data_IF_459797215571
#
_entry.id   IF_459797215571
#
_cell.length_a   1.000
_cell.length_b   1.000
_cell.length_c   1.000
_cell.angle_alpha   90.00
_cell.angle_beta   90.00
_cell.angle_gamma   90.00
#
_symmetry.space_group_name_H-M   'P 1'
#
loop_
_entity.id
_entity.type
_entity.pdbx_description
1 polymer ?
#
# COMPACT_ATOMS: atom_id res chain seq x y z
N UNK A 1 8.96 38.89 -43.40
CA UNK A 1 8.69 37.77 -42.38
C UNK A 1 7.01 38.36 -42.69
N UNK A 2 6.24 37.52 -42.90
CA UNK A 2 5.14 37.00 -42.43
C UNK A 2 4.83 37.04 -40.61
N UNK A 3 3.99 37.86 -40.22
CA UNK A 3 3.80 37.67 -38.95
C UNK A 3 2.71 36.76 -38.88
N UNK A 4 2.62 35.98 -37.71
CA UNK A 4 1.75 35.09 -37.28
C UNK A 4 0.59 35.71 -37.27
N UNK A 5 0.25 36.63 -37.30
CA UNK A 5 -1.32 37.69 -37.24
C UNK A 5 -1.45 37.90 -38.36
N UNK A 6 -0.67 38.12 -39.19
CA UNK A 6 -0.49 38.26 -40.92
C UNK A 6 -1.96 37.19 -41.47
N UNK A 7 -1.71 36.23 -40.78
CA UNK A 7 -2.57 34.84 -41.57
C UNK A 7 -3.84 35.21 -41.43
N UNK A 8 -5.34 34.77 -42.21
CA UNK A 8 -6.33 34.75 -42.19
C UNK A 8 -6.98 34.06 -40.90
N UNK A 9 -7.70 34.23 -40.56
CA UNK A 9 -8.38 33.59 -39.21
C UNK A 9 -8.44 31.97 -39.09
N UNK A 10 -9.14 31.58 -40.28
CA UNK A 10 -9.19 30.20 -40.75
C UNK A 10 -7.48 29.18 -40.65
N UNK A 11 -6.49 29.83 -41.04
CA UNK A 11 -5.32 29.19 -40.99
C UNK A 11 -4.58 29.28 -39.26
N UNK A 12 -4.75 30.33 -39.28
CA UNK A 12 -4.67 30.58 -37.93
C UNK A 12 -5.28 29.88 -36.50
N UNK A 13 -6.27 29.63 -37.04
CA UNK A 13 -7.50 28.32 -36.30
C UNK A 13 -7.00 26.65 -36.84
N UNK A 14 -6.36 26.29 -37.54
CA UNK A 14 -5.81 25.53 -37.97
C UNK A 14 -4.71 24.70 -37.51
N UNK A 15 -3.21 25.85 -37.62
CA UNK A 15 -2.41 26.03 -37.12
C UNK A 15 -2.31 25.49 -35.55
N UNK A 16 -3.59 26.48 -34.56
CA UNK A 16 -4.13 26.31 -33.23
C UNK A 16 -4.30 24.74 -32.94
N UNK A 17 -5.43 24.32 -33.83
CA UNK A 17 -5.90 22.93 -33.71
C UNK A 17 -4.52 21.81 -33.95
N UNK A 18 -4.11 22.25 -35.16
CA UNK A 18 -2.82 20.97 -35.33
C UNK A 18 -1.83 21.28 -34.45
N UNK A 19 -1.69 22.01 -33.47
CA UNK A 19 -0.32 22.37 -32.38
C UNK A 19 -1.12 21.63 -31.09
N UNK A 20 -2.28 21.68 -30.45
CA UNK A 20 -3.20 21.13 -29.61
C UNK A 20 -3.04 19.68 -30.04
N UNK A 21 -2.92 19.08 -30.81
CA UNK A 21 -3.25 17.52 -31.13
C UNK A 21 -1.81 17.10 -31.04
N UNK A 22 -0.80 17.85 -31.74
CA UNK A 22 0.61 17.18 -31.82
C UNK A 22 1.17 17.64 -30.76
N UNK A 23 1.35 18.22 -29.80
CA UNK A 23 1.97 18.48 -28.59
C UNK A 23 1.04 18.42 -27.51
N UNK A 24 0.13 18.53 -27.32
CA UNK A 24 -1.06 18.61 -26.40
C UNK A 24 -1.60 19.62 -24.97
N UNK A 25 -2.59 19.49 -24.92
CA UNK A 25 -3.69 20.55 -24.19
C UNK A 25 -2.58 21.55 -22.98
N UNK A 26 -1.97 20.38 -22.36
CA UNK A 26 -0.57 21.07 -21.82
C UNK A 26 0.41 21.82 -21.81
N UNK A 27 0.84 21.37 -23.40
CA UNK A 27 2.38 21.70 -23.29
C UNK A 27 0.96 23.77 -24.19
N UNK A 28 0.66 23.70 -24.97
CA UNK A 28 -0.38 24.44 -25.78
C UNK A 28 -0.78 25.58 -24.97
N UNK A 29 -0.86 25.11 -23.90
CA UNK A 29 -1.32 26.03 -22.78
C UNK A 29 -0.87 26.96 -22.28
N UNK A 30 0.74 26.72 -22.16
CA UNK A 30 1.73 27.69 -21.72
C UNK A 30 2.12 28.87 -22.72
N UNK A 31 1.57 28.31 -24.34
CA UNK A 31 1.67 29.35 -25.17
C UNK A 31 0.97 30.54 -25.32
N UNK A 32 -0.02 30.48 -24.55
CA UNK A 32 -1.12 31.91 -24.23
C UNK A 32 -0.45 33.22 -23.95
N UNK A 33 0.81 33.01 -23.73
CA UNK A 33 1.17 34.37 -23.44
C UNK A 33 1.69 34.75 -24.06
N UNK A 34 1.92 34.28 -25.42
CA UNK A 34 2.27 35.10 -26.61
C UNK A 34 1.58 36.41 -27.02
N UNK A 35 0.36 36.41 -27.52
CA UNK A 35 -0.15 37.41 -27.32
C UNK A 35 -1.76 36.67 -27.33
N UNK A 36 -2.82 38.08 -27.44
CA UNK A 36 -3.79 38.04 -26.93
C UNK A 36 -4.78 36.66 -28.17
N UNK A 37 -4.46 37.05 -29.23
CA UNK A 37 -5.62 36.47 -30.10
C UNK A 37 -4.88 35.00 -29.77
N UNK A 38 -3.72 34.28 -29.85
CA UNK A 38 -3.38 33.20 -29.92
C UNK A 38 -4.19 32.89 -28.25
N UNK A 39 -4.00 33.72 -27.04
CA UNK A 39 -4.27 33.14 -26.21
C UNK A 39 -6.47 32.38 -26.52
N UNK A 40 -6.93 33.02 -26.89
CA UNK A 40 -8.24 32.97 -27.15
C UNK A 40 -8.69 32.17 -27.90
N UNK A 41 -7.77 32.02 -29.21
CA UNK A 41 -8.04 30.66 -30.44
C UNK A 41 -7.65 29.58 -29.50
N UNK A 42 -6.65 29.14 -28.37
CA UNK A 42 -6.00 28.51 -27.64
C UNK A 42 -7.09 27.56 -26.93
N UNK A 43 -7.61 28.68 -26.01
CA UNK A 43 -8.78 28.21 -25.37
C UNK A 43 -9.70 28.00 -25.85
N UNK A 44 -10.39 28.66 -27.45
CA UNK A 44 -11.25 28.02 -28.17
C UNK A 44 -11.33 26.58 -28.15
N UNK A 45 -9.92 26.31 -28.61
CA UNK A 45 -9.54 24.70 -29.01
C UNK A 45 -9.43 23.47 -28.15
N UNK A 46 -9.23 24.21 -26.73
CA UNK A 46 -9.28 23.69 -25.73
C UNK A 46 -10.41 23.15 -25.39
N UNK A 47 -11.24 23.90 -24.74
CA UNK A 47 -12.45 23.98 -23.95
C UNK A 47 -13.32 23.44 -24.78
N UNK A 48 -13.74 24.03 -26.37
CA UNK A 48 -14.89 23.18 -27.32
C UNK A 48 -14.82 22.65 -28.27
N UNK A 49 -13.40 22.38 -28.47
CA UNK A 49 -13.38 21.15 -29.67
C UNK A 49 -12.09 20.03 -29.45
N UNK A 50 -11.47 20.15 -28.14
CA UNK A 50 -10.78 18.45 -27.47
C UNK A 50 -11.39 17.85 -26.99
N UNK A 51 -10.46 16.36 -26.96
CA UNK A 51 -12.22 15.29 -26.71
C UNK A 51 -12.37 15.49 -25.17
N UNK A 52 -12.58 15.19 -24.43
CA UNK A 52 -12.70 14.70 -22.99
C UNK A 52 -11.53 14.23 -22.52
N UNK A 53 -10.60 13.43 -23.37
CA UNK A 53 -9.50 12.21 -22.59
C UNK A 53 -8.05 13.24 -22.97
N UNK A 54 -8.07 14.65 -23.88
CA UNK A 54 -7.11 15.12 -23.48
C UNK A 54 -6.72 15.85 -21.85
N UNK A 55 -8.16 15.73 -21.43
CA UNK A 55 -7.80 16.33 -19.81
C UNK A 55 -7.18 14.80 -18.94
N UNK A 56 -7.33 13.95 -19.34
CA UNK A 56 -7.07 12.70 -17.92
C UNK A 56 -5.44 12.57 -17.36
N UNK A 57 -4.74 13.52 -18.07
CA UNK A 57 -3.04 13.84 -17.36
C UNK A 57 -3.09 14.77 -15.73
N UNK A 58 -2.28 14.22 -15.06
CA UNK A 58 -2.14 14.90 -14.01
C UNK A 58 -2.12 16.77 -13.85
N UNK A 59 -1.75 17.36 -14.90
CA UNK A 59 -1.61 18.82 -15.44
C UNK A 59 -3.02 18.80 -15.78
N UNK A 60 -3.75 18.55 -16.07
CA UNK A 60 -5.46 18.50 -16.35
C UNK A 60 -5.84 19.43 -15.51
N UNK A 61 -5.92 19.24 -14.10
CA UNK A 61 -6.16 19.28 -12.93
C UNK A 61 -6.22 21.09 -12.78
N UNK A 62 -4.69 21.78 -12.95
CA UNK A 62 -4.88 23.25 -13.29
C UNK A 62 -5.63 23.50 -14.21
N UNK A 63 -5.63 23.11 -15.33
CA UNK A 63 -6.24 23.72 -16.52
C UNK A 63 -7.21 23.93 -16.54
N UNK A 64 -7.83 22.86 -15.84
CA UNK A 64 -9.34 22.47 -15.59
C UNK A 64 -9.70 23.70 -14.34
N UNK A 65 -9.24 23.73 -13.59
CA UNK A 65 -9.52 24.97 -12.41
C UNK A 65 -10.15 26.33 -13.16
N UNK A 66 -8.88 26.77 -14.14
CA UNK A 66 -9.32 28.23 -14.65
C UNK A 66 -10.51 28.05 -15.78
N UNK A 67 -10.97 26.90 -16.15
CA UNK A 67 -11.35 27.11 -17.49
C UNK A 67 -12.85 25.79 -17.36
N UNK A 68 -13.06 25.80 -16.16
CA UNK A 68 -14.67 24.28 -16.14
C UNK A 68 -15.27 25.15 -16.41
N UNK A 69 -16.17 26.27 -16.36
CA UNK A 69 -17.14 27.00 -16.55
C UNK A 69 -17.13 26.77 -18.18
N UNK A 70 -16.31 27.31 -19.13
CA UNK A 70 -15.77 27.28 -20.61
C UNK A 70 -16.19 26.25 -20.83
N UNK A 71 -15.41 25.37 -20.28
CA UNK A 71 -16.09 23.75 -20.64
C UNK A 71 -17.23 23.25 -20.83
N UNK A 72 -17.41 23.30 -19.27
CA UNK A 72 -19.54 22.94 -19.46
C UNK A 72 -20.32 23.39 -20.22
N UNK A 73 -19.74 24.90 -20.34
CA UNK A 73 -21.10 25.93 -21.15
C UNK A 73 -20.75 25.44 -22.81
N UNK A 74 -19.09 24.94 -23.07
CA UNK A 74 -19.45 24.72 -24.67
C UNK A 74 -19.74 23.32 -24.86
N UNK A 75 -19.82 22.20 -23.75
CA UNK A 75 -20.22 20.92 -23.46
C UNK A 75 -21.70 21.05 -23.49
N UNK A 76 -22.43 22.24 -23.01
CA UNK A 76 -24.01 22.09 -23.03
C UNK A 76 -24.50 22.18 -24.31
N UNK A 77 -23.68 23.44 -25.08
CA UNK A 77 -23.86 23.40 -26.73
C UNK A 77 -24.28 21.85 -27.26
N UNK A 78 -23.34 20.93 -27.26
CA UNK A 78 -23.67 20.06 -27.80
C UNK A 78 -24.17 19.12 -27.43
N UNK A 79 -25.30 18.69 -28.02
CA UNK A 79 -26.64 17.75 -27.33
C UNK A 79 -26.33 16.28 -26.88
N UNK A 80 -25.29 15.91 -27.21
CA UNK A 80 -24.74 14.61 -26.91
C UNK A 80 -23.84 14.64 -25.94
N UNK A 81 -23.49 15.90 -24.92
CA UNK A 81 -22.38 16.39 -24.61
C UNK A 81 -23.27 16.80 -23.44
N UNK A 82 -24.82 16.51 -22.79
CA UNK A 82 -25.03 16.49 -21.63
C UNK A 82 -25.16 16.04 -20.77
N UNK A 83 -24.56 16.17 -19.65
CA UNK A 83 -24.62 15.45 -18.46
C UNK A 83 -25.71 15.41 -17.47
N UNK A 84 -26.43 14.59 -17.75
CA UNK A 84 -27.23 15.00 -16.07
C UNK A 84 -27.17 14.83 -14.49
N UNK A 85 -26.14 14.10 -14.26
CA UNK A 85 -25.30 14.81 -13.01
C UNK A 85 -24.93 16.09 -12.87
N UNK A 86 -24.17 16.47 -13.90
CA UNK A 86 -23.12 18.22 -13.38
C UNK A 86 -25.08 18.89 -13.95
N UNK A 87 -25.86 18.36 -14.40
CA UNK A 87 -27.27 19.45 -14.51
C UNK A 87 -28.12 19.22 -13.14
N UNK A 88 -28.15 18.36 -13.16
CA UNK A 88 -28.88 18.27 -11.26
C UNK A 88 -28.03 18.46 -10.09
N UNK A 89 -26.86 18.78 -10.35
CA UNK A 89 -25.77 19.20 -9.27
C UNK A 89 -25.88 21.28 -9.67
N UNK A 90 -26.30 21.54 -10.83
CA UNK A 90 -25.67 23.10 -11.44
C UNK A 90 -27.33 23.47 -11.08
N UNK A 91 -28.62 22.24 -10.90
CA UNK A 91 -29.77 22.80 -10.78
C UNK A 91 -30.27 22.68 -8.83
N UNK A 92 -29.47 21.62 -8.32
CA UNK A 92 -28.76 21.98 -6.62
C UNK A 92 -28.84 23.74 -6.39
N UNK A 93 -27.46 23.88 -7.52
CA UNK A 93 -26.89 25.38 -6.67
C UNK A 93 -27.69 26.36 -6.97
N UNK A 94 -28.57 26.47 -7.95
CA UNK A 94 -29.83 27.33 -8.58
C UNK A 94 -30.45 27.25 -7.55
N UNK A 95 -31.19 26.12 -6.95
CA UNK A 95 -32.50 25.99 -6.10
C UNK A 95 -32.02 26.15 -4.50
N UNK A 96 -30.56 26.43 -4.35
CA UNK A 96 -30.02 26.44 -3.09
C UNK A 96 -29.36 28.04 -3.19
N UNK A 97 -29.23 29.13 -4.55
CA UNK A 97 -29.11 30.34 -4.15
C UNK A 97 -30.93 31.08 -3.80
N UNK A 98 -31.74 30.43 -4.73
CA UNK A 98 -33.04 31.19 -4.93
C UNK A 98 -33.70 31.05 -4.09
N UNK A 99 -33.60 29.53 -3.17
CA UNK A 99 -34.35 29.44 -1.63
C UNK A 99 -33.22 30.31 -1.22
N UNK A 100 -32.36 31.57 -0.84
CA UNK A 100 -31.75 31.53 0.32
C UNK A 100 -32.94 33.30 0.71
N UNK A 101 -33.67 33.56 -0.38
CA UNK A 101 -34.19 34.77 0.00
C UNK A 101 -33.50 36.28 0.43
N UNK A 102 -32.35 36.12 -0.31
CA UNK A 102 -31.59 37.70 -0.45
C UNK A 102 -30.75 37.24 -1.51
N UNK A 103 -30.36 38.23 -2.82
CA UNK A 103 -30.03 38.19 -3.78
C UNK A 103 -28.56 38.16 -3.56
N UNK A 104 -27.99 37.20 -3.60
CA UNK A 104 -26.22 36.91 -3.37
C UNK A 104 -25.45 38.10 -3.87
N UNK A 105 -24.69 38.49 -3.16
CA UNK A 105 -23.09 39.10 -4.33
C UNK A 105 -22.55 38.02 -5.01
N UNK A 106 -22.59 38.51 -6.38
CA UNK A 106 -21.65 37.67 -7.79
C UNK A 106 -20.30 36.77 -6.96
N UNK A 107 -19.76 37.54 -5.95
CA UNK A 107 -18.42 36.48 -4.83
C UNK A 107 -19.29 35.78 -4.33
N UNK A 108 -20.55 36.04 -3.74
CA UNK A 108 -21.23 34.84 -2.57
C UNK A 108 -21.59 33.89 -3.59
N UNK A 109 -22.02 34.02 -4.81
CA UNK A 109 -22.58 32.75 -5.71
C UNK A 109 -21.53 32.20 -5.69
N UNK A 110 -20.40 32.74 -6.40
CA UNK A 110 -18.93 32.13 -6.68
C UNK A 110 -18.28 31.39 -5.75
N UNK A 111 -18.71 32.11 -4.35
CA UNK A 111 -17.96 31.17 -2.99
C UNK A 111 -18.56 29.91 -2.68
N UNK A 112 -20.12 30.47 -2.85
CA UNK A 112 -20.85 28.83 -2.63
C UNK A 112 -20.85 27.54 -3.44
N UNK A 113 -20.67 28.24 -4.92
CA UNK A 113 -20.57 27.53 -6.23
C UNK A 113 -19.28 26.53 -5.69
N UNK A 114 -18.23 27.12 -5.41
CA UNK A 114 -17.02 27.08 -4.96
C UNK A 114 -17.06 25.85 -3.61
N UNK A 115 -17.43 26.10 -2.77
CA UNK A 115 -17.88 25.39 -1.64
C UNK A 115 -19.07 23.99 -1.64
N UNK A 116 -19.85 23.97 -2.52
CA UNK A 116 -20.39 23.05 -2.67
C UNK A 116 -19.98 21.61 -3.68
N UNK A 117 -18.84 22.42 -3.96
CA UNK A 117 -18.24 21.50 -4.67
C UNK A 117 -16.50 21.19 -4.66
N UNK A 118 -16.48 21.09 -2.83
CA UNK A 118 -15.93 20.66 -1.81
C UNK A 118 -14.66 19.59 -1.84
N UNK A 119 -14.75 19.19 -2.77
CA UNK A 119 -13.21 18.45 -3.31
C UNK A 119 -12.64 18.64 -3.75
N UNK A 120 -12.82 20.09 -4.18
CA UNK A 120 -12.01 20.93 -4.99
C UNK A 120 -11.77 20.30 -6.75
N UNK A 121 -10.84 21.20 -7.42
CA UNK A 121 -11.23 20.83 -8.89
C UNK A 121 -10.23 19.88 -9.12
N UNK A 122 -9.68 18.58 -8.74
CA UNK A 122 -9.76 17.25 -8.61
C UNK A 122 -10.68 16.65 -8.54
N UNK A 123 -11.80 16.61 -7.64
CA UNK A 123 -13.20 15.76 -7.62
C UNK A 123 -13.97 16.11 -8.87
N UNK A 124 -14.11 17.44 -9.07
CA UNK A 124 -14.92 17.98 -9.94
C UNK A 124 -14.48 17.71 -11.60
N UNK A 125 -13.16 17.90 -11.91
CA UNK A 125 -12.56 16.69 -12.80
C UNK A 125 -12.97 15.07 -12.92
N UNK A 126 -12.82 14.90 -12.03
CA UNK A 126 -13.31 13.50 -11.35
C UNK A 126 -14.82 13.37 -12.04
N UNK A 127 -15.47 14.01 -10.90
CA UNK A 127 -17.16 14.17 -11.46
C UNK A 127 -17.52 14.20 -13.10
N UNK A 128 -16.94 15.21 -13.57
CA UNK A 128 -17.05 15.30 -15.15
C UNK A 128 -16.36 14.30 -16.26
N UNK A 129 -15.21 13.29 -15.74
CA UNK A 129 -14.96 12.82 -16.49
C UNK A 129 -15.11 11.03 -15.74
N UNK A 130 -15.79 10.75 -14.56
CA UNK A 130 -16.23 9.88 -14.24
C UNK A 130 -18.06 9.76 -14.80
N UNK A 131 -19.01 11.57 -14.57
CA UNK A 131 -20.05 10.60 -15.28
C UNK A 131 -19.84 10.34 -16.51
N UNK A 132 -20.36 9.74 -17.02
CA UNK A 132 -20.28 8.69 -18.39
C UNK A 132 -21.21 9.98 -19.13
N UNK A 133 -20.12 9.73 -20.37
CA UNK A 133 -21.54 11.31 -21.51
C UNK A 133 -21.83 10.07 -22.38
N UNK A 134 -23.05 9.97 -22.18
CA UNK A 134 -23.64 8.59 -23.63
C UNK A 134 -23.75 9.19 -24.85
N UNK A 135 -23.28 8.61 -25.68
CA UNK A 135 -23.72 8.34 -26.99
C UNK A 135 -22.57 7.32 -27.04
N UNK A 136 -22.25 6.05 -26.79
CA UNK A 136 -21.84 4.82 -26.42
C UNK A 136 -22.61 3.62 -26.33
N UNK A 137 -22.15 2.69 -27.32
CA UNK A 137 -23.22 1.27 -27.46
C UNK A 137 -23.13 1.24 -25.55
N UNK A 138 -23.82 0.07 -24.75
CA UNK A 138 -23.80 -0.32 -24.02
C UNK A 138 -22.67 -0.87 -23.25
N UNK A 139 -21.81 0.16 -22.28
CA UNK A 139 -20.50 -0.77 -21.86
C UNK A 139 -20.78 -1.80 -20.79
N UNK A 140 -20.96 -2.56 -21.03
CA UNK A 140 -20.97 -3.75 -20.31
C UNK A 140 -20.43 -3.83 -18.28
N UNK A 141 -19.21 -2.78 -18.54
CA UNK A 141 -18.71 -2.72 -17.16
C UNK A 141 -19.55 -1.48 -16.43
N UNK A 142 -20.25 -0.47 -17.39
CA UNK A 142 -21.41 0.51 -16.29
C UNK A 142 -22.33 -0.81 -16.21
N UNK A 143 -22.53 -1.76 -16.85
CA UNK A 143 -24.16 -2.17 -16.56
C UNK A 143 -24.00 -3.22 -15.22
N UNK A 144 -22.63 -3.42 -14.97
CA UNK A 144 -21.85 -4.35 -14.14
C UNK A 144 -21.85 -3.28 -12.79
N UNK A 145 -21.20 -2.61 -13.00
CA UNK A 145 -21.06 -1.20 -11.91
C UNK A 145 -22.49 -0.80 -11.03
N UNK A 146 -23.15 -0.43 -12.53
CA UNK A 146 -24.70 -0.12 -12.09
C UNK A 146 -25.54 -1.61 -11.11
N UNK A 147 -25.46 -2.75 -11.88
CA UNK A 147 -25.54 -4.03 -11.34
C UNK A 147 -25.57 -3.97 -9.77
N UNK A 148 -24.38 -4.23 -9.75
CA UNK A 148 -23.41 -4.38 -8.53
C UNK A 148 -23.96 -3.19 -7.23
N UNK A 149 -24.30 -1.82 -7.57
CA UNK A 149 -24.53 -1.02 -7.15
C UNK A 149 -26.36 -0.91 -6.72
N UNK A 150 -27.13 -1.66 -7.13
CA UNK A 150 -28.43 -1.99 -6.95
C UNK A 150 -28.53 -3.31 -6.75
N UNK A 151 -27.48 -4.27 -6.18
CA UNK A 151 -27.21 -5.91 -5.70
C UNK A 151 -28.12 -6.71 -6.60
N UNK A 152 -27.62 -5.97 -8.00
CA UNK A 152 -28.71 -6.55 -8.57
C UNK A 152 -27.87 -8.08 -9.08
N UNK A 153 -27.71 -9.17 -8.20
CA UNK A 153 -27.03 -10.77 -8.53
C UNK A 153 -27.30 -11.31 -9.78
N UNK A 154 -28.02 -11.48 -10.17
CA UNK A 154 -28.48 -11.99 -11.47
C UNK A 154 -28.08 -11.79 -12.80
N UNK A 155 -28.53 -10.25 -12.62
CA UNK A 155 -27.85 -9.34 -13.59
C UNK A 155 -26.03 -9.51 -13.62
N UNK A 156 -24.99 -9.43 -12.22
CA UNK A 156 -24.28 -9.67 -12.03
C UNK A 156 -23.72 -10.68 -12.54
N UNK A 157 -24.31 -11.61 -12.07
CA UNK A 157 -23.65 -13.30 -12.90
C UNK A 157 -23.35 -13.31 -14.25
N UNK A 158 -24.67 -12.82 -15.10
CA UNK A 158 -25.04 -12.75 -16.52
C UNK A 158 -23.83 -12.05 -16.83
N UNK A 159 -23.43 -10.76 -16.47
CA UNK A 159 -22.71 -9.74 -17.36
C UNK A 159 -21.28 -10.23 -16.72
N UNK A 160 -20.83 -10.67 -15.79
CA UNK A 160 -19.37 -11.33 -15.52
C UNK A 160 -19.18 -12.63 -16.50
N UNK A 161 -20.26 -13.76 -16.61
CA UNK A 161 -20.59 -14.70 -17.31
C UNK A 161 -20.15 -13.94 -19.07
N UNK A 162 -20.64 -12.99 -19.59
CA UNK A 162 -20.09 -12.35 -20.86
C UNK A 162 -18.87 -11.82 -20.90
N UNK A 163 -18.17 -11.05 -19.71
CA UNK A 163 -16.92 -10.60 -19.67
C UNK A 163 -15.81 -11.45 -20.43
N UNK A 164 -15.30 -12.41 -20.59
CA UNK A 164 -14.41 -13.09 -21.34
C UNK A 164 -14.48 -12.99 -23.11
N UNK A 165 -15.68 -13.02 -23.36
CA UNK A 165 -16.38 -12.41 -25.09
C UNK A 165 -15.82 -10.65 -25.34
N UNK A 166 -15.76 -9.76 -24.59
CA UNK A 166 -15.54 -8.30 -24.58
C UNK A 166 -13.87 -8.16 -24.47
N UNK A 167 -13.29 -9.02 -23.99
CA UNK A 167 -12.03 -8.62 -23.81
C UNK A 167 -10.66 -8.92 -25.10
N UNK A 168 -11.25 -9.12 -26.02
CA UNK A 168 -10.58 -8.67 -27.22
C UNK A 168 -10.33 -7.42 -28.01
N UNK A 169 -10.70 -6.26 -27.10
CA UNK A 169 -10.64 -4.92 -27.07
C UNK A 169 -9.99 -4.44 -26.62
N UNK A 170 -9.06 -2.93 -27.08
CA UNK A 170 -8.13 -2.01 -26.37
C UNK A 170 -8.14 -1.73 -24.87
N UNK A 171 -9.59 -1.78 -24.90
CA UNK A 171 -10.79 -1.26 -23.34
C UNK A 171 -10.36 -1.88 -22.30
N UNK A 172 -9.09 -2.68 -21.65
CA UNK A 172 -8.69 -3.22 -20.77
C UNK A 172 -8.88 -2.26 -19.70
N UNK A 173 -8.33 -1.06 -19.75
CA UNK A 173 -8.75 0.23 -18.51
C UNK A 173 -9.55 0.73 -18.18
N UNK A 174 -10.79 0.30 -18.97
CA UNK A 174 -12.29 0.85 -18.36
C UNK A 174 -12.61 -0.43 -17.28
N UNK A 175 -11.97 -1.92 -17.45
CA UNK A 175 -12.30 -2.59 -16.20
C UNK A 175 -12.10 -2.04 -14.97
N UNK A 176 -11.31 -1.51 -14.99
CA UNK A 176 -10.46 -1.14 -13.52
C UNK A 176 -11.26 -0.35 -12.80
N UNK A 177 -12.22 0.50 -12.94
CA UNK A 177 -13.16 1.28 -12.37
C UNK A 177 -14.34 0.18 -11.35
N UNK A 178 -14.94 -1.07 -11.89
CA UNK A 178 -15.70 -1.60 -10.97
C UNK A 178 -15.04 -2.59 -10.12
N UNK A 179 -14.28 -2.84 -10.01
CA UNK A 179 -13.14 -3.80 -9.20
C UNK A 179 -14.36 -4.60 -8.32
N UNK A 180 -15.06 -5.86 -8.53
CA UNK A 180 -16.10 -6.21 -7.94
C UNK A 180 -15.67 -6.88 -6.73
N UNK A 181 -14.61 -7.65 -6.73
CA UNK A 181 -14.41 -8.45 -5.57
C UNK A 181 -13.89 -7.00 -4.62
N UNK A 182 -13.34 -6.31 -4.59
CA UNK A 182 -12.91 -5.07 -3.74
C UNK A 182 -14.07 -4.66 -3.07
N UNK A 183 -15.15 -4.08 -4.19
CA UNK A 183 -16.35 -3.83 -3.70
C UNK A 183 -17.09 -4.64 -2.57
N UNK A 184 -16.95 -6.17 -3.23
CA UNK A 184 -17.72 -7.41 -2.18
C UNK A 184 -16.95 -6.94 -0.70
N UNK A 185 -15.72 -6.72 -0.67
CA UNK A 185 -14.87 -7.03 0.67
C UNK A 185 -15.59 -5.66 1.68
N UNK A 186 -15.49 -4.46 1.01
CA UNK A 186 -15.85 -2.91 1.18
C UNK A 186 -17.20 -3.20 1.62
N UNK A 187 -18.21 -3.80 1.34
CA UNK A 187 -19.67 -3.43 1.60
C UNK A 187 -20.00 -4.70 2.42
N UNK A 188 -18.71 -5.40 2.35
CA UNK A 188 -19.08 -6.85 3.58
C UNK A 188 -20.35 -7.71 2.69
N UNK A 189 -20.71 -8.01 1.21
CA UNK A 189 -21.47 -8.27 0.80
C UNK A 189 -21.27 -9.76 0.10
N UNK A 190 -21.30 -10.51 1.32
CA UNK A 190 -21.11 -12.37 0.95
C UNK A 190 -21.49 -12.65 -0.52
N UNK A 191 -22.88 -11.70 -0.97
CA UNK A 191 -23.24 -12.56 -1.92
C UNK A 191 -22.91 -12.38 -3.16
N UNK A 192 -22.10 -10.50 -3.34
CA UNK A 192 -21.58 -10.66 -4.60
C UNK A 192 -20.00 -11.04 -4.08
N UNK A 193 -19.78 -11.64 -2.77
CA UNK A 193 -18.45 -12.33 -2.96
C UNK A 193 -18.81 -13.67 -3.58
N UNK A 194 -19.29 -14.01 -3.31
CA UNK A 194 -19.90 -15.91 -3.65
C UNK A 194 -19.83 -15.83 -5.16
N UNK A 195 -20.60 -14.73 -6.08
CA UNK A 195 -20.67 -14.55 -7.39
C UNK A 195 -19.27 -14.38 -7.85
N UNK A 196 -18.80 -13.46 -7.59
CA UNK A 196 -17.42 -13.08 -7.87
C UNK A 196 -16.82 -14.12 -7.87
N UNK A 197 -16.07 -14.81 -7.37
CA UNK A 197 -15.56 -16.11 -6.60
C UNK A 197 -15.98 -17.36 -7.48
N UNK A 198 -17.20 -17.30 -8.07
CA UNK A 198 -17.60 -18.62 -8.56
C UNK A 198 -17.39 -17.92 -10.07
N UNK A 199 -17.44 -17.00 -10.34
CA UNK A 199 -17.26 -16.52 -11.97
C UNK A 199 -15.67 -16.86 -11.78
N UNK A 200 -14.51 -16.32 -11.10
CA UNK A 200 -13.45 -16.60 -11.15
C UNK A 200 -12.94 -18.15 -11.17
N UNK A 201 -13.30 -18.75 -10.85
CA UNK A 201 -13.38 -20.56 -10.51
C UNK A 201 -13.51 -20.69 -11.37
N UNK A 202 -14.47 -20.32 -12.82
CA UNK A 202 -14.93 -20.96 -13.99
C UNK A 202 -14.32 -20.34 -15.26
N UNK A 203 -13.71 -18.83 -15.17
CA UNK A 203 -13.22 -18.38 -16.01
C UNK A 203 -11.67 -19.13 -16.41
N UNK A 204 -12.00 -19.70 -17.39
CA UNK A 204 -11.60 -20.32 -18.14
C UNK A 204 -11.04 -19.40 -19.90
N UNK A 205 -9.89 -19.13 -20.02
CA UNK A 205 -9.75 -18.04 -21.43
C UNK A 205 -9.74 -19.63 -22.51
N UNK A 206 -10.73 -19.24 -23.14
CA UNK A 206 -10.92 -20.02 -24.07
C UNK A 206 -10.14 -19.73 -25.78
N UNK A 207 -9.37 -18.81 -25.86
CA UNK A 207 -8.42 -17.97 -27.02
C UNK A 207 -6.86 -17.97 -26.59
N UNK A 208 -6.36 -18.26 -25.85
CA UNK A 208 -4.86 -17.75 -25.28
C UNK A 208 -4.54 -19.42 -25.48
N UNK A 209 -4.65 -19.91 -26.09
CA UNK A 209 -3.56 -21.27 -26.40
C UNK A 209 -1.90 -21.07 -26.10
N UNK A 210 -1.45 -20.15 -26.21
CA UNK A 210 -0.20 -19.21 -26.60
C UNK A 210 -0.26 -19.20 -24.91
N UNK A 211 -0.65 -18.35 -24.29
CA UNK A 211 -0.25 -18.19 -22.91
C UNK A 211 -0.46 -19.28 -21.61
N UNK A 212 0.91 -19.08 -21.32
CA UNK A 212 0.94 -20.43 -20.08
C UNK A 212 -0.20 -20.33 -18.95
N UNK A 213 -0.36 -21.51 -18.32
CA UNK A 213 -1.85 -21.12 -16.99
C UNK A 213 -0.76 -20.36 -16.25
N UNK A 214 0.37 -20.40 -16.28
CA UNK A 214 1.05 -19.17 -15.01
C UNK A 214 0.83 -17.68 -14.99
N UNK A 215 0.85 -17.60 -16.75
CA UNK A 215 0.33 -15.83 -16.90
C UNK A 215 -0.94 -15.49 -16.60
N UNK A 216 -1.91 -16.24 -16.74
CA UNK A 216 -3.29 -16.62 -16.45
C UNK A 216 -3.37 -16.03 -14.98
N UNK A 217 -2.76 -16.80 -13.79
CA UNK A 217 -2.33 -16.97 -12.63
C UNK A 217 -2.40 -15.48 -12.16
N UNK A 218 -1.05 -14.86 -12.84
CA UNK A 218 -0.55 -13.73 -12.38
C UNK A 218 -1.87 -12.79 -12.74
N UNK A 219 -2.87 -12.70 -14.01
CA UNK A 219 -3.74 -11.57 -14.44
C UNK A 219 -4.79 -11.86 -13.19
N UNK A 220 -5.04 -12.26 -12.52
CA UNK A 220 -6.05 -12.68 -11.25
C UNK A 220 -5.16 -12.75 -10.25
N UNK A 221 -3.94 -12.92 -10.11
CA UNK A 221 -3.71 -12.67 -8.42
C UNK A 221 -2.66 -11.29 -8.15
N UNK A 222 -2.53 -10.77 -9.29
CA UNK A 222 -2.41 -9.02 -9.12
C UNK A 222 -0.38 -9.17 -8.55
N UNK A 223 -0.26 -10.52 -9.45
CA UNK A 223 1.03 -10.17 -9.38
C UNK A 223 1.77 -9.87 -10.80
N UNK A 224 2.79 -8.79 -10.49
CA UNK A 224 3.25 -8.23 -11.63
C UNK A 224 4.13 -9.64 -12.59
N UNK A 225 3.68 -9.49 -13.64
CA UNK A 225 4.55 -10.46 -14.82
C UNK A 225 5.46 -9.86 -14.94
N UNK A 226 6.97 -10.80 -15.29
CA UNK A 226 8.12 -10.47 -15.33
C UNK A 226 8.23 -9.49 -16.58
N UNK A 227 7.48 -9.92 -17.71
CA UNK A 227 7.81 -10.09 -18.89
C UNK A 227 6.88 -8.65 -19.10
N UNK A 228 6.06 -8.42 -18.48
CA UNK A 228 4.40 -7.44 -19.03
C UNK A 228 3.92 -6.71 -18.43
N UNK A 229 4.99 -6.01 -17.52
CA UNK A 229 4.54 -4.99 -16.35
C UNK A 229 3.37 -3.99 -16.44
N UNK A 230 3.00 -3.71 -17.75
CA UNK A 230 1.91 -2.30 -17.80
C UNK A 230 0.90 -3.00 -17.88
N UNK A 231 0.51 -4.69 -17.96
CA UNK A 231 -0.70 -5.24 -18.10
C UNK A 231 -1.24 -5.37 -16.82
N UNK A 232 -2.17 -4.22 -16.05
CA UNK A 232 -2.94 -4.46 -15.51
C UNK A 232 -4.14 -5.48 -14.90
N UNK A 233 -3.78 -6.20 -13.46
CA UNK A 233 -4.73 -7.25 -13.16
C UNK A 233 -6.02 -7.08 -12.95
N UNK A 234 -6.98 -7.77 -13.76
CA UNK A 234 -8.29 -7.32 -13.98
C UNK A 234 -9.06 -7.47 -12.63
N UNK A 235 -8.92 -8.72 -11.43
CA UNK A 235 -9.25 -9.05 -10.07
C UNK A 235 -8.26 -9.00 -9.45
N UNK A 236 -7.43 -7.80 -9.23
CA UNK A 236 -6.16 -8.30 -8.05
C UNK A 236 -6.62 -8.55 -6.81
N UNK A 237 -6.59 -10.15 -6.60
CA UNK A 237 -6.95 -11.18 -5.15
C UNK A 237 -6.06 -10.42 -4.42
N UNK A 238 -4.56 -10.26 -4.61
CA UNK A 238 -3.65 -10.13 -3.48
C UNK A 238 -4.23 -8.56 -3.12
N UNK A 239 -4.53 -7.86 -4.07
CA UNK A 239 -5.10 -6.09 -3.36
C UNK A 239 -6.07 -6.41 -2.33
N UNK A 240 -7.43 -7.42 -2.88
CA UNK A 240 -8.35 -7.50 -2.40
C UNK A 240 -7.88 -8.28 -0.51
N UNK A 241 -6.70 -9.17 -0.83
CA UNK A 241 -6.58 -10.00 0.48
C UNK A 241 -6.45 -8.69 1.47
N UNK A 242 -5.91 -7.81 0.97
CA UNK A 242 -4.90 -6.61 1.53
C UNK A 242 -6.13 -5.71 2.26
N UNK A 243 -7.09 -5.20 1.58
CA UNK A 243 -7.98 -4.82 1.70
C UNK A 243 -9.55 -5.34 2.70
N UNK A 244 -9.24 -6.47 2.35
CA UNK A 244 -9.87 -7.40 3.45
C UNK A 244 -9.52 -7.53 4.76
N UNK A 245 -8.27 -7.73 4.83
CA UNK A 245 -7.26 -7.02 6.28
C UNK A 245 -7.57 -5.98 6.91
N UNK A 246 -7.88 -4.97 5.62
CA UNK A 246 -7.86 -3.40 6.20
C UNK A 246 -9.40 -3.05 7.05
N UNK A 247 -9.84 -4.26 6.38
CA UNK A 247 -11.74 -4.15 6.64
C UNK A 247 -12.19 -5.15 8.02
N UNK A 248 -11.00 -5.59 8.67
CA UNK A 248 -11.18 -5.94 9.42
C UNK A 248 -11.89 -7.30 9.71
N UNK A 249 -12.66 -8.43 8.57
CA UNK A 249 -13.27 -8.86 8.86
C UNK A 249 -13.06 -10.48 8.34
N UNK A 250 -13.05 -11.54 9.64
CA UNK A 250 -12.57 -12.70 9.61
C UNK A 250 -13.45 -13.52 8.60
N UNK A 251 -14.50 -13.43 8.88
CA UNK A 251 -15.76 -14.25 7.91
C UNK A 251 -15.17 -14.09 6.32
N UNK A 252 -15.26 -13.25 5.98
CA UNK A 252 -14.79 -12.64 4.35
C UNK A 252 -13.22 -13.56 4.41
N UNK A 253 -12.52 -13.18 5.44
CA UNK A 253 -11.02 -13.51 5.37
C UNK A 253 -11.12 -14.70 4.88
N UNK A 254 -11.98 -16.03 5.79
CA UNK A 254 -11.90 -17.35 5.88
C UNK A 254 -12.00 -17.57 4.70
N UNK A 255 -13.47 -17.20 3.65
CA UNK A 255 -13.75 -17.67 2.16
C UNK A 255 -12.53 -17.23 1.46
N UNK A 256 -12.23 -15.79 1.42
CA UNK A 256 -11.49 -15.64 -0.03
C UNK A 256 -9.90 -16.22 0.27
N UNK A 257 -9.68 -16.76 1.85
CA UNK A 257 -8.18 -17.56 2.09
C UNK A 257 -8.63 -18.58 1.24
N UNK A 258 -9.01 -19.63 1.67
CA UNK A 258 -9.63 -20.50 1.17
C UNK A 258 -9.99 -20.82 -0.37
N UNK A 259 -10.39 -19.80 -1.09
CA UNK A 259 -10.75 -19.37 -2.22
C UNK A 259 -9.00 -19.41 -3.08
N UNK A 260 -8.21 -18.36 -2.38
CA UNK A 260 -6.80 -18.38 -2.53
C UNK A 260 -6.14 -19.39 -2.44
N UNK A 261 -6.00 -20.40 -1.04
CA UNK A 261 -5.09 -21.19 -1.34
C UNK A 261 -5.38 -22.88 -2.17
N UNK A 262 -6.84 -22.76 -2.83
CA UNK A 262 -7.35 -23.83 -3.45
C UNK A 262 -7.31 -23.38 -4.66
N UNK A 263 -7.03 -21.92 -5.76
CA UNK A 263 -7.23 -21.82 -6.91
C UNK A 263 -5.71 -21.20 -7.55
N UNK A 264 -5.23 -20.36 -6.33
CA UNK A 264 -4.45 -19.48 -6.80
C UNK A 264 -3.01 -19.84 -6.64
N UNK A 265 -1.80 -19.57 -7.17
CA UNK A 265 -0.24 -19.66 -6.44
C UNK A 265 -0.09 -19.28 -5.17
N UNK A 266 1.01 -19.14 -4.58
CA UNK A 266 1.11 -18.73 -3.46
C UNK A 266 1.81 -17.47 -3.31
N UNK A 267 1.35 -16.54 -3.18
CA UNK A 267 1.71 -15.04 -3.12
C UNK A 267 3.05 -14.66 -3.34
N UNK A 268 3.30 -13.59 -3.71
CA UNK A 268 4.69 -13.38 -4.09
C UNK A 268 5.36 -12.66 -2.12
N UNK A 269 6.60 -12.79 -2.02
CA UNK A 269 7.16 -12.65 -1.03
C UNK A 269 6.88 -11.05 -0.56
N UNK A 270 6.85 -10.56 -1.43
CA UNK A 270 6.73 -9.06 -0.87
C UNK A 270 5.36 -8.75 -0.21
N UNK A 271 4.50 -9.33 -1.23
CA UNK A 271 2.89 -9.14 -0.93
C UNK A 271 2.77 -9.80 0.07
N UNK A 272 3.20 -11.42 0.27
CA UNK A 272 2.87 -11.69 2.25
C UNK A 272 3.07 -10.76 3.12
N UNK A 273 4.91 -10.42 3.01
CA UNK A 273 4.95 -9.51 3.44
C UNK A 273 4.47 -8.54 3.86
N UNK A 274 3.74 -7.85 2.99
CA UNK A 274 2.66 -6.90 3.10
C UNK A 274 1.33 -7.16 3.49
N UNK A 275 0.73 -8.14 3.80
CA UNK A 275 -0.43 -8.72 4.44
C UNK A 275 -0.02 -8.75 5.57
N UNK A 276 1.05 -9.65 6.03
CA UNK A 276 1.29 -9.57 7.97
C UNK A 276 1.45 -8.29 8.23
N UNK A 277 2.37 -7.46 7.36
CA UNK A 277 2.71 -5.49 8.06
C UNK A 277 1.11 -5.25 8.34
N UNK A 278 0.28 -5.35 7.37
CA UNK A 278 -1.24 -4.76 7.40
C UNK A 278 -2.13 -5.42 8.26
N UNK A 279 -1.89 -6.57 8.55
CA UNK A 279 -2.69 -7.36 9.95
C UNK A 279 -2.01 -7.30 11.26
N UNK A 280 -0.61 -6.79 11.30
CA UNK A 280 0.14 -6.44 12.48
C UNK A 280 -0.46 -4.74 13.05
N UNK A 281 -0.63 -3.76 11.71
CA UNK A 281 -1.08 -2.49 12.05
C UNK A 281 -2.41 -2.84 12.48
N UNK A 282 -3.45 -3.67 12.23
CA UNK A 282 -4.48 -3.69 12.61
C UNK A 282 -5.13 -4.57 13.95
N UNK A 283 -4.05 -5.23 14.51
CA UNK A 283 -4.19 -5.80 15.73
C UNK A 283 -4.85 -6.83 15.41
N UNK A 284 -5.55 -8.04 14.26
CA UNK A 284 -6.32 -8.49 14.10
C UNK A 284 -5.75 -10.08 13.96
N UNK A 285 -6.15 -11.01 15.38
CA UNK A 285 -5.51 -12.31 15.99
C UNK A 285 -6.62 -12.98 14.81
N UNK A 286 -7.27 -13.08 14.85
CA UNK A 286 -7.72 -14.04 14.04
C UNK A 286 -7.78 -14.41 12.18
N UNK A 287 -7.33 -12.98 11.91
CA UNK A 287 -6.91 -12.69 10.44
C UNK A 287 -5.08 -13.58 10.70
N UNK A 288 -4.85 -13.24 11.38
CA UNK A 288 -3.01 -13.25 11.72
C UNK A 288 -3.36 -14.81 11.62
N UNK A 289 -3.82 -15.49 12.34
CA UNK A 289 -3.79 -17.13 12.93
C UNK A 289 -4.19 -17.34 11.29
N UNK A 290 -5.17 -17.22 10.40
CA UNK A 290 -5.60 -17.38 9.22
C UNK A 290 -4.51 -17.62 8.44
N UNK A 291 -3.56 -16.58 8.12
CA UNK A 291 -2.90 -16.34 7.55
C UNK A 291 -1.60 -17.04 7.49
N UNK A 292 -1.23 -16.91 8.89
CA UNK A 292 -0.06 -18.39 9.68
C UNK A 292 -0.45 -19.51 8.98
N UNK A 293 -1.61 -19.94 9.20
CA UNK A 293 -2.38 -21.01 9.19
C UNK A 293 -2.03 -21.65 7.90
N UNK A 294 -2.62 -20.50 6.85
CA UNK A 294 -2.32 -21.13 5.47
C UNK A 294 -1.13 -21.42 4.98
N UNK A 295 -0.30 -22.04 5.74
CA UNK A 295 1.25 -22.05 5.37
C UNK A 295 1.78 -22.23 4.05
N UNK A 296 1.83 -21.00 3.24
CA UNK A 296 2.20 -20.63 1.65
C UNK A 296 3.45 -20.92 1.76
N UNK A 297 3.74 -21.56 0.43
CA UNK A 297 5.23 -22.34 0.36
C UNK A 297 5.81 -21.68 -1.52
N UNK A 298 6.76 -20.92 -0.95
CA UNK A 298 7.79 -20.67 -1.98
C UNK A 298 8.46 -21.22 -2.57
N UNK A 299 9.05 -22.20 -3.65
CA UNK A 299 10.15 -23.24 -3.57
C UNK A 299 9.80 -24.17 -2.50
N UNK A 300 9.21 -24.61 -2.13
CA UNK A 300 9.34 -25.25 -0.69
C UNK A 300 9.45 -24.83 0.59
N UNK A 301 9.98 -23.52 0.30
CA UNK A 301 10.31 -22.97 1.75
C UNK A 301 8.82 -22.00 2.40
N UNK A 302 8.92 -22.06 3.80
CA UNK A 302 7.51 -21.30 4.91
C UNK A 302 7.67 -19.78 4.11
N UNK A 303 6.24 -19.52 3.53
CA UNK A 303 6.43 -17.59 3.99
C UNK A 303 6.70 -17.04 5.35
N UNK A 304 6.04 -17.80 6.22
CA UNK A 304 6.53 -17.49 7.61
C UNK A 304 8.26 -17.44 7.88
N UNK A 305 8.62 -16.23 8.32
CA UNK A 305 10.06 -16.87 8.54
C UNK A 305 10.61 -15.17 9.54
N UNK A 306 11.31 -15.90 10.12
CA UNK A 306 12.00 -15.26 11.19
C UNK A 306 12.42 -13.37 10.86
N UNK A 307 12.97 -13.71 9.69
CA UNK A 307 13.80 -12.17 9.28
C UNK A 307 12.75 -11.34 8.77
N UNK A 308 11.51 -10.90 8.82
CA UNK A 308 10.29 -10.37 7.87
C UNK A 308 8.95 -10.41 9.30
N UNK A 309 8.35 -11.37 8.76
CA UNK A 309 7.44 -12.06 9.55
C UNK A 309 7.42 -11.69 11.44
N UNK A 310 8.80 -12.44 11.82
CA UNK A 310 9.09 -12.25 13.12
C UNK A 310 9.21 -10.54 13.83
N UNK A 311 9.97 -9.87 12.85
CA UNK A 311 10.76 -8.58 13.01
C UNK A 311 8.95 -7.55 12.84
N UNK A 312 8.51 -7.94 11.98
CA UNK A 312 7.14 -7.30 12.40
C UNK A 312 6.36 -7.59 13.50
N UNK A 313 5.84 -8.54 13.88
CA UNK A 313 5.68 -9.02 15.19
C UNK A 313 6.15 -8.44 16.21
N UNK A 314 7.62 -8.01 16.62
CA UNK A 314 8.44 -7.21 17.31
C UNK A 314 8.44 -6.26 17.49
N UNK A 315 7.79 -5.26 16.38
CA UNK A 315 7.82 -4.32 15.85
C UNK A 315 6.98 -3.13 16.59
N UNK A 316 5.34 -4.36 16.16
CA UNK A 316 4.05 -3.93 17.06
C UNK A 316 3.76 -4.66 18.09
N UNK A 317 4.70 -5.13 18.88
CA UNK A 317 4.25 -6.18 20.31
C UNK A 317 3.13 -5.20 21.36
N UNK A 318 3.53 -4.22 21.03
CA UNK A 318 2.83 -3.05 22.35
C UNK A 318 1.26 -2.82 22.07
N UNK A 319 1.39 -2.63 20.75
CA UNK A 319 0.07 -2.91 20.01
C UNK A 319 -0.99 -4.03 20.00
N UNK A 320 0.36 -5.16 19.95
CA UNK A 320 0.04 -6.30 19.49
C UNK A 320 0.27 -7.75 19.92
N UNK A 321 0.36 -7.99 21.45
CA UNK A 321 1.27 -8.94 22.04
C UNK A 321 1.18 -10.37 21.67
N UNK A 322 -0.36 -10.82 21.40
CA UNK A 322 0.03 -12.29 20.83
C UNK A 322 0.71 -12.53 19.33
N UNK A 323 0.98 -11.83 18.67
CA UNK A 323 1.58 -12.08 17.66
C UNK A 323 2.81 -12.32 17.61
N UNK A 324 3.95 -12.62 18.50
CA UNK A 324 5.45 -12.74 18.57
C UNK A 324 5.01 -14.36 19.06
N UNK A 325 3.87 -15.17 19.75
CA UNK A 325 3.75 -16.54 20.00
C UNK A 325 2.76 -16.65 18.84
N UNK A 326 1.96 -16.33 18.03
CA UNK A 326 1.51 -16.76 16.99
C UNK A 326 2.37 -17.35 15.85
N UNK A 327 3.64 -16.11 15.99
CA UNK A 327 4.35 -16.39 14.87
C UNK A 327 5.46 -17.53 14.97
N UNK A 328 5.68 -17.47 15.92
CA UNK A 328 6.98 -18.60 16.76
C UNK A 328 6.52 -20.33 16.63
N UNK A 329 4.84 -20.36 16.64
CA UNK A 329 4.34 -20.93 17.20
C UNK A 329 4.35 -21.96 15.35
N UNK A 330 4.60 -21.44 14.36
CA UNK A 330 4.29 -21.45 13.23
C UNK A 330 6.11 -21.29 12.05
N UNK A 331 6.66 -20.71 13.28
CA UNK A 331 8.35 -20.85 12.68
C UNK A 331 9.42 -22.39 12.64
N UNK A 332 9.41 -22.65 10.98
CA UNK A 332 10.29 -23.77 10.90
C UNK A 332 10.84 -24.65 11.47
N UNK A 333 11.63 -23.65 13.08
CA UNK A 333 12.81 -23.81 13.72
C UNK A 333 12.80 -23.99 14.76
N UNK A 334 11.33 -23.36 15.10
CA UNK A 334 10.75 -22.69 16.81
C UNK A 334 11.62 -21.65 17.30
N UNK A 335 11.50 -21.21 17.98
CA UNK A 335 12.35 -20.21 19.12
C UNK A 335 13.87 -19.89 18.77
N UNK A 336 14.05 -20.80 19.29
CA UNK A 336 15.81 -21.44 19.23
C UNK A 336 16.80 -21.44 17.97
N UNK A 337 16.23 -21.87 16.80
CA UNK A 337 17.02 -21.43 15.65
C UNK A 337 16.92 -20.87 14.64
N UNK A 338 18.21 -21.19 14.26
CA UNK A 338 19.10 -20.09 13.14
C UNK A 338 20.39 -19.43 13.38
N UNK A 339 20.42 -18.33 12.67
CA UNK A 339 21.66 -17.29 12.73
C UNK A 339 21.59 -16.15 13.39
N UNK A 340 22.40 -15.38 13.73
CA UNK A 340 22.13 -14.18 14.52
C UNK A 340 21.30 -13.20 14.01
N UNK A 341 20.99 -13.32 12.85
CA UNK A 341 20.18 -12.64 11.58
C UNK A 341 18.94 -13.29 11.61
N UNK A 342 18.61 -14.57 12.05
CA UNK A 342 17.35 -15.28 12.01
C UNK A 342 16.66 -15.78 13.04
N UNK A 343 17.82 -15.50 14.45
CA UNK A 343 16.97 -15.80 15.32
C UNK A 343 16.18 -15.08 16.67
N UNK A 344 15.08 -15.50 16.79
CA UNK A 344 13.83 -14.58 16.93
C UNK A 344 14.70 -14.16 17.96
N UNK A 345 15.02 -14.03 19.81
CA UNK A 345 15.91 -13.64 21.07
C UNK A 345 17.10 -12.16 19.85
N UNK A 346 17.27 -12.24 19.17
CA UNK A 346 18.61 -11.58 18.32
C UNK A 346 17.71 -10.71 17.42
N UNK A 347 16.47 -10.68 16.88
CA UNK A 347 15.86 -10.17 16.30
C UNK A 347 15.10 -8.85 17.10
N UNK A 348 14.20 -9.47 18.42
CA UNK A 348 14.22 -8.44 19.41
C UNK A 348 15.17 -7.01 19.75
N UNK A 349 16.48 -8.17 20.43
CA UNK A 349 17.73 -7.41 20.62
C UNK A 349 17.83 -6.38 19.42
N UNK A 350 18.54 -6.60 18.21
CA UNK A 350 18.15 -5.58 16.95
C UNK A 350 17.50 -4.31 16.74
N UNK A 351 16.01 -4.82 17.40
CA UNK A 351 15.07 -3.65 17.22
C UNK A 351 15.16 -2.84 18.57
N UNK A 352 15.99 -3.19 19.71
CA UNK A 352 16.11 -2.55 20.61
C UNK A 352 14.42 -2.30 21.31
N UNK A 353 13.65 -3.55 21.34
CA UNK A 353 12.27 -3.85 21.93
C UNK A 353 12.48 -4.35 23.06
N UNK A 354 12.16 -4.07 24.57
CA UNK A 354 12.33 -4.78 25.34
C UNK A 354 11.03 -5.47 25.86
N UNK A 355 9.94 -4.75 25.44
CA UNK A 355 8.56 -5.75 25.54
C UNK A 355 8.97 -6.96 24.99
N UNK A 356 9.25 -7.17 23.41
CA UNK A 356 9.54 -8.27 22.52
C UNK A 356 10.69 -9.11 23.02
N UNK A 357 11.42 -8.41 23.62
CA UNK A 357 12.44 -9.49 24.65
C UNK A 357 11.62 -10.84 25.91
N UNK A 358 11.09 -9.42 26.94
CA UNK A 358 10.56 -10.11 27.76
C UNK A 358 9.29 -11.24 26.97
N UNK A 359 8.71 -10.91 26.07
CA UNK A 359 7.71 -11.99 25.76
C UNK A 359 8.79 -13.12 25.16
N UNK A 360 9.80 -12.70 24.36
CA UNK A 360 10.42 -14.10 23.80
C UNK A 360 11.16 -15.06 25.28
N UNK A 361 11.39 -14.54 26.02
CA UNK A 361 12.11 -15.13 27.38
C UNK A 361 11.28 -15.60 27.93
N UNK A 362 9.99 -14.86 28.35
CA UNK A 362 8.14 -15.79 28.63
C UNK A 362 8.43 -17.09 27.89
N UNK A 363 8.67 -17.23 26.65
CA UNK A 363 8.26 -17.84 25.56
C UNK A 363 8.97 -19.36 25.17
N UNK A 364 10.29 -19.07 26.12
CA UNK A 364 11.29 -20.21 26.66
C UNK A 364 12.14 -19.74 25.15
N UNK A 365 12.78 -18.33 24.42
CA UNK A 365 13.97 -17.88 24.42
C UNK A 365 15.15 -18.29 25.30
N UNK A 366 16.30 -19.35 24.26
CA UNK A 366 17.54 -19.23 25.12
C UNK A 366 18.31 -17.97 25.21
N UNK A 367 18.47 -17.80 26.59
CA UNK A 367 19.45 -16.61 26.37
C UNK A 367 20.60 -16.70 26.78
N UNK A 368 21.00 -17.97 26.57
CA UNK A 368 22.35 -18.49 26.61
C UNK A 368 23.38 -19.18 25.35
N UNK A 369 22.16 -18.73 24.23
CA UNK A 369 22.07 -19.65 22.92
C UNK A 369 23.63 -18.61 22.21
N UNK A 370 24.54 -19.75 21.95
CA UNK A 370 26.26 -19.02 20.91
C UNK A 370 25.62 -19.45 19.51
N UNK A 371 26.04 -18.06 18.91
CA UNK A 371 25.95 -17.88 17.61
C UNK A 371 27.15 -17.38 17.10
N UNK A 372 27.46 -17.97 16.05
CA UNK A 372 28.87 -17.17 14.98
C UNK A 372 28.25 -15.58 14.73
N UNK A 373 29.42 -15.12 15.32
CA UNK A 373 29.62 -13.55 15.12
C UNK A 373 29.92 -13.32 13.92
N UNK A 374 29.29 -12.32 13.11
CA UNK A 374 29.26 -11.44 11.89
C UNK A 374 29.56 -10.19 12.45
N UNK A 375 29.72 -9.65 13.42
CA UNK A 375 29.77 -8.42 13.81
C UNK A 375 31.17 -7.91 13.75
N UNK A 376 31.34 -6.82 13.23
CA UNK A 376 33.12 -6.34 13.04
C UNK A 376 33.37 -5.95 14.29
N UNK A 377 32.31 -5.10 15.13
CA UNK A 377 32.58 -4.75 16.42
C UNK A 377 33.36 -5.36 17.65
N UNK A 378 32.67 -6.88 17.40
CA UNK A 378 32.84 -7.91 18.31
C UNK A 378 34.02 -9.05 17.96
N UNK A 379 35.02 -8.71 19.09
CA UNK A 379 35.78 -10.09 18.22
C UNK A 379 35.84 -10.97 19.17
N UNK A 380 34.83 -11.70 18.96
CA UNK A 380 34.44 -12.92 19.36
C UNK A 380 33.98 -13.76 18.40
N UNK A 381 34.09 -14.88 18.16
CA UNK A 381 33.71 -15.93 17.41
C UNK A 381 32.29 -16.60 17.68
N UNK A 382 32.31 -16.64 18.73
CA UNK A 382 31.10 -16.49 19.08
C UNK A 382 30.13 -15.26 20.40
N UNK A 383 28.98 -15.05 19.97
CA UNK A 383 28.34 -14.50 20.97
C UNK A 383 26.76 -14.84 21.21
N UNK A 384 26.66 -14.63 22.09
CA UNK A 384 25.77 -14.37 23.07
C UNK A 384 24.63 -13.40 22.85
N UNK A 385 23.27 -13.40 23.10
CA UNK A 385 22.35 -12.04 23.01
C UNK A 385 22.96 -10.93 24.34
N UNK A 386 23.73 -11.39 25.26
CA UNK A 386 24.04 -10.67 26.69
C UNK A 386 25.14 -9.89 25.74
N UNK A 387 26.35 -10.37 25.49
CA UNK A 387 27.39 -9.62 24.70
C UNK A 387 26.72 -8.67 23.19
N UNK A 388 26.12 -9.00 22.51
CA UNK A 388 25.43 -8.49 22.01
C UNK A 388 24.92 -7.09 22.26
N UNK A 389 23.79 -7.27 23.42
CA UNK A 389 23.12 -5.98 23.94
C UNK A 389 24.39 -4.98 24.69
N UNK A 390 24.98 -5.54 25.23
CA UNK A 390 26.58 -4.62 25.59
C UNK A 390 27.26 -4.03 25.22
N UNK A 391 27.59 -4.58 23.16
CA UNK A 391 28.68 -3.64 22.32
C UNK A 391 27.44 -3.03 21.81
N UNK A 392 26.08 -3.28 22.03
CA UNK A 392 25.54 -2.13 21.78
C UNK A 392 24.82 -0.45 22.35
N UNK A 393 25.05 -0.83 23.31
CA UNK A 393 24.62 -0.15 24.64
C UNK A 393 23.28 0.00 24.40
N UNK A 394 22.47 -1.43 24.96
CA UNK A 394 21.02 -1.48 24.74
C UNK A 394 20.72 -1.60 26.39
N UNK A 395 20.95 -0.64 26.99
CA UNK A 395 21.32 -0.73 28.54
C UNK A 395 19.57 -1.14 28.85
N UNK A 396 18.29 -1.25 28.64
CA UNK A 396 17.11 -1.80 28.65
C UNK A 396 17.13 -3.73 28.31
N UNK A 397 17.59 -3.77 27.07
CA UNK A 397 17.73 -5.14 27.20
C UNK A 397 19.09 -5.89 27.73
N UNK A 398 19.92 -5.55 28.29
CA UNK A 398 21.27 -5.54 28.86
C UNK A 398 20.26 -5.85 30.71
N UNK A 399 19.51 -5.14 31.03
CA UNK A 399 18.82 -5.47 32.48
C UNK A 399 17.59 -6.09 32.28
N UNK A 400 16.36 -6.41 30.75
CA UNK A 400 16.23 -7.26 31.12
C UNK A 400 16.75 -8.57 30.87
N UNK A 401 17.77 -9.30 30.09
CA UNK A 401 18.84 -10.37 29.91
C UNK A 401 18.65 -10.63 31.36
N UNK A 402 19.46 -9.68 32.18
CA UNK A 402 19.96 -9.82 33.63
C UNK A 402 19.07 -10.26 34.67
N UNK A 403 18.18 -10.15 34.60
CA UNK A 403 16.73 -10.32 35.15
C UNK A 403 16.25 -11.90 34.96
N UNK A 404 16.24 -11.91 33.02
CA UNK A 404 15.88 -13.59 32.59
C UNK A 404 16.86 -14.25 33.60
N UNK A 405 17.94 -14.28 33.88
CA UNK A 405 18.91 -14.76 34.51
C UNK A 405 20.39 -14.96 33.88
N UNK A 406 20.23 -14.27 32.38
CA UNK A 406 21.65 -13.92 31.85
C UNK A 406 22.94 -13.53 32.90
N UNK A 407 23.91 -14.23 32.61
CA UNK A 407 25.35 -14.07 33.10
C UNK A 407 26.52 -13.04 32.47
N UNK A 408 26.43 -11.92 32.98
CA UNK A 408 27.29 -10.78 32.52
C UNK A 408 28.68 -11.42 32.29
N UNK A 409 28.77 -11.03 30.99
CA UNK A 409 30.45 -11.68 30.54
C UNK A 409 31.68 -11.00 31.81
N UNK A 410 32.78 -12.15 31.79
CA UNK A 410 34.48 -10.89 32.89
C UNK A 410 33.94 -9.38 32.48
N UNK A 411 34.58 -9.13 33.12
CA UNK A 411 34.62 -7.28 33.33
C UNK A 411 36.02 -7.33 32.04
N UNK A 412 36.67 -8.16 31.76
CA UNK A 412 38.13 -7.93 30.74
C UNK A 412 37.06 -7.68 29.71
N UNK A 413 36.17 -8.57 29.23
CA UNK A 413 35.23 -8.53 27.91
C UNK A 413 34.80 -7.14 27.83
N UNK A 414 34.40 -6.49 28.62
CA UNK A 414 33.44 -5.02 28.55
C UNK A 414 34.20 -4.38 27.36
N UNK A 415 33.11 -3.76 26.75
CA UNK A 415 33.45 -2.58 26.18
C UNK A 415 34.11 -1.23 26.53
N UNK A 416 35.31 -0.78 26.53
CA UNK A 416 36.24 0.33 26.85
C UNK A 416 34.90 1.75 26.96
N UNK A 417 34.03 1.44 27.42
CA UNK A 417 33.21 2.98 26.92
C UNK A 417 32.91 3.12 28.30
N UNK A 418 32.57 4.75 28.79
CA UNK A 418 32.61 4.72 30.41
C UNK A 418 31.43 4.96 30.55
N UNK A 419 30.30 5.05 30.20
CA UNK A 419 28.58 5.04 30.26
C UNK A 419 28.53 3.09 30.51
N UNK A 420 28.62 2.62 29.31
CA UNK A 420 28.35 1.34 29.83
C UNK A 420 28.69 0.29 30.82
N UNK A 421 30.63 1.04 31.21
CA UNK A 421 31.03 0.10 32.21
C UNK A 421 30.28 0.46 33.64
N UNK A 422 30.23 2.35 33.80
CA UNK A 422 29.46 2.45 34.85
C UNK A 422 28.02 1.93 35.03
N UNK A 423 27.45 1.59 33.84
CA UNK A 423 26.22 0.84 33.93
C UNK A 423 26.12 -0.69 34.68
N UNK A 424 27.22 -1.59 33.58
CA UNK A 424 27.16 -2.76 34.00
C UNK A 424 28.22 -3.27 35.48
N UNK A 425 28.20 -2.05 36.29
CA UNK A 425 29.08 -2.03 37.17
C UNK A 425 27.78 -1.90 38.27
N UNK A 426 26.68 -1.24 38.11
CA UNK A 426 25.48 -1.20 38.66
C UNK A 426 24.48 -2.08 38.98
N UNK A 427 24.58 -3.08 37.82
CA UNK A 427 23.80 -4.05 37.72
C UNK A 427 24.31 -5.51 38.51
N UNK A 428 25.60 -5.35 39.20
CA UNK A 428 25.73 -6.31 39.75
C UNK A 428 25.63 -5.95 41.66
N UNK A 429 24.80 -6.19 42.05
CA UNK A 429 24.05 -6.13 43.33
C UNK A 429 24.82 -7.52 43.98
N UNK A 430 26.02 -7.32 44.78
CA UNK A 430 26.03 -9.26 45.17
C UNK A 430 27.48 -9.65 44.72
N UNK A 431 28.18 -9.38 44.06
CA UNK A 431 29.72 -9.72 43.77
C UNK A 431 30.60 -9.37 44.98
N UNK A 432 31.60 -10.43 45.80
CA UNK A 432 32.07 -10.07 46.96
C UNK A 432 33.55 -9.01 46.46
N UNK A 433 33.96 -8.90 44.96
CA UNK A 433 34.91 -8.05 44.74
C UNK A 433 34.39 -6.65 44.36
N UNK A 434 35.31 -5.43 44.22
CA UNK A 434 34.57 -4.41 43.78
C UNK A 434 35.41 -4.34 42.44
N UNK A 435 34.48 -4.51 41.31
CA UNK A 435 34.79 -4.48 39.94
C UNK A 435 34.88 -2.94 39.53
N UNK A 436 36.31 -2.58 38.95
CA UNK A 436 37.14 -1.32 38.99
C UNK A 436 36.39 -0.47 38.50
N UNK A 437 36.48 1.03 39.48
CA UNK A 437 35.82 1.77 38.67
C UNK A 437 36.48 2.15 36.78
N UNK A 438 36.15 2.97 35.85
CA UNK A 438 35.79 3.06 35.00
C UNK A 438 37.43 3.57 34.97
N UNK A 439 37.94 4.62 35.72
CA UNK A 439 39.44 5.21 36.20
C UNK A 439 40.10 4.29 36.45
N UNK A 440 40.12 3.32 37.22
CA UNK A 440 41.12 2.08 37.25
C UNK A 440 40.94 1.39 36.50
N UNK A 441 39.95 0.96 35.87
CA UNK A 441 40.25 0.11 34.21
C UNK A 441 40.96 0.64 33.38
N UNK A 442 41.01 2.35 32.84
CA UNK A 442 41.88 2.97 32.56
C UNK A 442 43.49 2.45 32.41
N UNK A 443 43.84 2.14 33.63
CA UNK A 443 45.50 1.83 34.52
C UNK A 443 45.55 0.70 34.33
N UNK A 444 44.72 -0.36 33.75
CA UNK A 444 45.04 -1.73 34.08
C UNK A 444 45.31 -2.50 32.95
N UNK A 445 46.13 -3.22 33.11
CA UNK A 445 46.68 -4.17 31.61
C UNK A 445 45.72 -4.83 31.52
N UNK A 446 45.63 -5.78 30.37
CA UNK A 446 44.49 -6.67 30.08
C UNK A 446 44.55 -7.85 30.92
N UNK A 447 45.86 -8.63 31.44
CA UNK A 447 45.98 -9.49 32.00
C UNK A 447 45.30 -8.90 33.83
N UNK A 448 45.95 -7.84 34.11
CA UNK A 448 45.43 -7.48 35.44
C UNK A 448 43.98 -7.34 35.73
N UNK A 449 43.28 -7.26 34.41
CA UNK A 449 42.05 -7.31 34.56
C UNK A 449 41.41 -8.70 34.28
N UNK A 450 41.65 -9.52 32.99
CA UNK A 450 41.88 -10.68 33.59
C UNK A 450 41.89 -12.09 34.89
N UNK A 451 42.79 -11.30 35.67
CA UNK A 451 43.27 -11.44 37.00
C UNK A 451 41.95 -11.04 38.17
N UNK A 452 41.17 -10.93 37.86
CA UNK A 452 39.91 -10.17 38.86
C UNK A 452 39.14 -11.90 38.65
N UNK A 453 39.28 -12.40 39.66
CA UNK A 453 38.23 -13.80 39.95
C UNK A 453 36.86 -12.83 40.27
N UNK A 454 35.86 -13.91 39.77
CA UNK A 454 34.88 -13.45 39.73
C UNK A 454 34.48 -15.64 40.63
N UNK A 455 33.67 -14.88 42.07
CA UNK A 455 33.03 -16.37 42.99
C UNK A 455 31.64 -16.92 42.37
#
# INVERSE_FOLDING_TARGET
MVELLDLPVELFQMITHAMVDEIGVHKVWKLRSVCRIFASEIEHDVFALQSKYAFYGYYSGRLLQNGIATLIMKRWQVPRDANKAILDKIKSIVETVDNSGEHPSTKEIIDRVSQMWSGGPKQLTWDIFSAKWEVAEANPFDDLSTAIAHKAYDAIETLLRKLPTIYDREDADTFLVCKPLQMAIQTNDSELLRIVLAFLKSFKFKKLTDLNRDTYLYFIAGQRHPVYDWVRPIFPVDAAVKDMIKDNNAAIAQVLMDFYLKNLPSPGRDVFDGWVETVMIRCNEEILALLLDSNFKRQGKSMVTPRRTLTAACEHVLEFPYAIEAVIQRLPGGINDGTILSLPIFIALRLNNRPAMEKMIELGADIHIKVKSNLPLIEKDMVSPIDVAIHRNYYDIIDCLVMGGAVLPHCSEWPFQKKTWRFLRALKPGYPDPIPTFEQRRRMTQEQLKAIEYD
#
